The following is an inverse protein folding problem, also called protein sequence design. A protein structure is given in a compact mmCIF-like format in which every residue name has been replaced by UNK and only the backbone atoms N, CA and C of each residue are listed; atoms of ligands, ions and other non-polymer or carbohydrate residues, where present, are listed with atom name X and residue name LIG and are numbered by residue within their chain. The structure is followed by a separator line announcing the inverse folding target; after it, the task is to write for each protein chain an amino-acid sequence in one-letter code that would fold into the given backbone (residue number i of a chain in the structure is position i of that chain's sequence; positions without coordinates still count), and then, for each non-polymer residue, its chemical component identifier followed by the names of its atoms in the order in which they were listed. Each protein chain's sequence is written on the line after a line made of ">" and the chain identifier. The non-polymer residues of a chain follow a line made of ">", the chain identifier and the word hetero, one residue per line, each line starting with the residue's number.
data_IF_727413925715
#
_entry.id   IF_727413925715
#
_cell.length_a   1.000
_cell.length_b   1.000
_cell.length_c   1.000
_cell.angle_alpha   90.00
_cell.angle_beta   90.00
_cell.angle_gamma   90.00
#
_symmetry.space_group_name_H-M   'P 1'
#
loop_
_entity.id
_entity.type
_entity.pdbx_description
1 polymer ?
#
# COMPACT_ATOMS: atom_id res chain seq x y z
N UNK A 1 20.70 15.33 6.21
CA UNK A 1 20.44 13.25 6.34
C UNK A 1 19.46 13.50 5.09
N UNK A 2 20.36 11.95 4.07
CA UNK A 2 20.43 11.97 2.99
C UNK A 2 19.00 11.21 2.69
N UNK A 3 18.31 11.38 1.92
CA UNK A 3 17.19 11.11 1.32
C UNK A 3 17.37 9.28 0.86
N UNK A 4 16.47 8.09 1.86
CA UNK A 4 17.16 6.88 1.68
C UNK A 4 16.40 6.65 0.66
N UNK A 5 17.15 5.88 -0.05
CA UNK A 5 16.80 4.74 -1.09
C UNK A 5 15.95 3.81 -0.53
N UNK A 6 15.10 3.26 -0.95
CA UNK A 6 14.42 1.62 -0.91
C UNK A 6 15.28 0.59 -0.39
N UNK A 7 15.24 -0.16 0.09
CA UNK A 7 16.26 -0.67 1.05
C UNK A 7 15.91 -2.45 0.67
N UNK A 8 14.17 -2.17 1.50
CA UNK A 8 13.93 -3.52 1.07
C UNK A 8 12.37 -3.29 1.30
N UNK A 9 11.46 -4.32 1.10
CA UNK A 9 9.81 -4.61 1.20
C UNK A 9 9.52 -5.92 1.63
N UNK A 10 8.89 -5.99 2.59
CA UNK A 10 8.58 -7.46 3.05
C UNK A 10 7.24 -7.15 3.27
N UNK A 11 6.13 -8.51 2.75
CA UNK A 11 5.24 -8.51 3.02
C UNK A 11 4.75 -9.93 3.92
N UNK A 12 3.61 -9.59 4.95
CA UNK A 12 3.16 -10.89 5.25
C UNK A 12 1.44 -10.83 5.52
N UNK A 13 0.90 -11.70 5.92
CA UNK A 13 -0.17 -12.14 6.60
C UNK A 13 -0.84 -11.65 7.85
N UNK A 14 -2.03 -10.96 8.52
CA UNK A 14 -1.82 -10.74 9.07
C UNK A 14 -3.47 -10.45 9.51
N UNK A 15 -4.04 -10.86 10.62
CA UNK A 15 -5.83 -10.49 10.58
C UNK A 15 -6.48 -9.12 10.69
N UNK A 16 -7.50 -8.72 9.74
CA UNK A 16 -8.24 -7.69 9.81
C UNK A 16 -9.37 -7.66 11.15
N UNK A 17 -9.89 -6.73 11.42
CA UNK A 17 -11.02 -6.63 12.54
C UNK A 17 -12.14 -7.62 12.36
N UNK A 18 -12.35 -8.51 11.60
CA UNK A 18 -13.20 -9.49 11.65
C UNK A 18 -12.51 -10.97 11.46
N UNK A 19 -10.88 -10.65 11.92
CA UNK A 19 -10.66 -12.41 11.59
C UNK A 19 -10.30 -12.49 10.12
N UNK A 20 -10.15 -11.81 9.39
CA UNK A 20 -9.87 -12.71 8.04
C UNK A 20 -8.27 -11.69 7.90
N UNK A 21 -8.39 -12.73 6.82
CA UNK A 21 -6.78 -12.48 6.28
C UNK A 21 -6.34 -11.48 5.66
N UNK A 22 -5.81 -10.54 6.02
CA UNK A 22 -4.91 -9.38 4.73
C UNK A 22 -3.92 -8.98 4.78
N UNK A 23 -2.97 -8.27 3.98
CA UNK A 23 -1.70 -7.74 3.99
C UNK A 23 -1.03 -6.84 4.38
N UNK A 24 -0.14 -7.10 5.30
CA UNK A 24 1.00 -5.95 5.75
C UNK A 24 1.92 -6.17 5.25
N UNK A 25 2.36 -4.46 5.25
CA UNK A 25 4.10 -4.57 4.32
C UNK A 25 4.27 -3.65 5.25
N UNK A 26 6.11 -3.74 5.52
CA UNK A 26 7.08 -3.18 6.19
C UNK A 26 7.88 -3.00 5.14
N UNK A 27 8.51 -1.27 5.06
CA UNK A 27 8.79 -1.08 4.05
C UNK A 27 10.16 -0.13 4.80
N UNK A 28 12.05 -0.53 4.43
CA UNK A 28 12.68 -0.11 4.72
C UNK A 28 13.21 0.61 3.80
N UNK A 29 13.12 2.20 4.23
CA UNK A 29 14.27 3.15 3.36
C UNK A 29 14.92 4.17 4.53
N UNK A 30 16.24 4.56 3.91
CA UNK A 30 16.71 5.33 4.79
C UNK A 30 17.34 4.83 6.50
N UNK A 31 16.96 5.62 7.59
CA UNK A 31 17.01 5.02 8.60
C UNK A 31 15.76 4.46 9.19
N UNK A 32 14.77 4.57 8.20
CA UNK A 32 13.10 4.00 9.06
C UNK A 32 12.85 2.75 8.80
N UNK A 33 11.76 2.35 8.86
CA UNK A 33 10.88 1.12 8.72
C UNK A 33 9.70 1.82 8.40
N UNK A 34 8.86 1.48 7.82
CA UNK A 34 7.71 2.12 7.62
C UNK A 34 5.98 0.80 7.44
N UNK A 35 5.65 1.17 7.85
CA UNK A 35 4.29 -0.18 7.58
C UNK A 35 2.96 0.04 7.32
N UNK A 36 2.40 -0.57 6.48
CA UNK A 36 0.84 0.00 6.19
C UNK A 36 0.47 -1.36 6.13
N UNK A 37 -1.13 -2.05 6.13
CA UNK A 37 -1.84 -2.82 6.23
C UNK A 37 -3.04 -2.26 5.37
N UNK A 38 -3.65 -3.25 4.65
CA UNK A 38 -4.62 -3.28 3.77
C UNK A 38 -6.06 -3.34 4.44
N UNK A 39 -7.05 -2.41 4.53
CA UNK A 39 -8.70 -2.86 4.82
C UNK A 39 -9.03 -4.20 3.88
N UNK A 40 -9.74 -4.94 4.39
CA UNK A 40 -10.78 -6.19 3.56
C UNK A 40 -11.65 -5.29 3.26
N UNK A 41 -12.30 -5.20 1.83
CA UNK A 41 -13.74 -4.58 1.78
C UNK A 41 -15.01 -5.79 1.70
N UNK A 42 -15.83 -5.85 2.05
CA UNK A 42 -16.69 -6.45 1.81
C UNK A 42 -17.90 -5.87 0.36
N UNK A 43 -18.29 -5.14 -0.01
CA UNK A 43 -18.27 -4.77 -0.92
C UNK A 43 -17.70 -5.08 -2.05
N UNK A 44 -17.85 -5.71 -3.34
CA UNK A 44 -16.70 -6.02 -4.02
C UNK A 44 -17.61 -5.56 -5.46
N UNK A 45 -17.83 -3.81 -5.34
CA UNK A 45 -18.10 -3.60 -6.53
C UNK A 45 -17.57 -4.48 -8.51
N UNK A 46 -18.67 -4.14 -9.30
CA UNK A 46 -17.82 -4.81 -10.66
C UNK A 46 -16.95 -4.17 -11.07
N UNK A 47 -16.74 -2.90 -10.82
CA UNK A 47 -15.68 -1.92 -11.38
C UNK A 47 -14.39 -1.41 -10.20
N UNK A 48 -14.27 -1.78 -9.16
CA UNK A 48 -13.80 -2.28 -8.50
C UNK A 48 -11.87 -2.86 -8.63
N UNK A 49 -10.90 -2.29 -8.20
CA UNK A 49 -9.46 -3.02 -8.39
C UNK A 49 -9.58 -4.21 -7.44
N UNK A 50 -9.27 -5.21 -7.95
CA UNK A 50 -9.41 -7.06 -7.77
C UNK A 50 -8.84 -7.20 -6.13
N UNK A 51 -8.58 -7.16 -5.48
CA UNK A 51 -8.44 -8.27 -4.35
C UNK A 51 -8.24 -9.32 -4.66
N UNK A 52 -7.11 -9.80 -4.02
CA UNK A 52 -6.86 -11.50 -4.54
C UNK A 52 -6.70 -12.08 -3.33
N UNK A 53 -7.77 -13.07 -3.04
CA UNK A 53 -7.73 -13.91 -2.03
C UNK A 53 -7.22 -15.76 -2.62
N UNK A 54 -6.82 -16.56 -2.04
CA UNK A 54 -5.99 -18.07 -2.49
C UNK A 54 -7.08 -18.92 -2.79
N UNK A 55 -8.22 -18.95 -2.37
CA UNK A 55 -9.53 -19.89 -2.33
C UNK A 55 -9.20 -20.63 -1.46
N UNK A 56 -9.71 -22.20 -1.84
CA UNK A 56 -9.16 -23.44 -0.96
C UNK A 56 -10.01 -23.26 0.85
N UNK A 57 -9.35 -24.08 1.54
CA UNK A 57 -9.95 -24.14 2.69
C UNK A 57 -9.53 -23.81 3.96
N UNK A 58 -8.39 -23.02 4.08
CA UNK A 58 -7.46 -21.94 4.52
C UNK A 58 -8.66 -20.75 4.48
N UNK A 59 -8.75 -20.37 5.84
CA UNK A 59 -10.03 -19.27 6.20
C UNK A 59 -10.45 -19.12 5.64
N UNK A 60 -11.26 -20.25 5.18
CA UNK A 60 -12.87 -20.40 4.00
C UNK A 60 -12.76 -19.66 2.79
N UNK A 61 -11.14 -19.76 2.10
CA UNK A 61 -10.93 -19.51 0.99
C UNK A 61 -10.15 -17.75 0.79
N UNK A 62 -10.64 -17.05 2.31
CA UNK A 62 -10.08 -15.89 2.47
C UNK A 62 -8.48 -15.43 2.03
N UNK A 63 -7.83 -16.42 2.53
CA UNK A 63 -6.31 -16.49 3.13
C UNK A 63 -5.59 -15.40 1.66
N UNK A 64 -4.40 -14.82 1.45
CA UNK A 64 -3.77 -13.56 0.81
C UNK A 64 -2.49 -14.03 0.61
N UNK A 65 -1.61 -15.44 0.74
CA UNK A 65 -0.77 -15.46 0.49
C UNK A 65 0.05 -15.26 -0.62
N UNK A 66 -0.89 -15.09 -1.91
CA UNK A 66 -0.44 -15.19 -3.16
C UNK A 66 -0.24 -13.61 -3.16
N UNK A 67 -1.40 -12.92 -2.65
CA UNK A 67 -0.93 -11.27 -2.89
C UNK A 67 0.28 -10.93 -1.87
N UNK A 68 0.59 -11.55 -0.94
CA UNK A 68 1.62 -11.85 -0.26
C UNK A 68 3.14 -11.97 -0.86
N UNK A 69 3.21 -12.89 -1.68
CA UNK A 69 3.79 -13.86 -2.72
C UNK A 69 4.34 -12.88 -3.48
N UNK A 70 3.30 -12.53 -3.85
CA UNK A 70 3.22 -11.31 -5.11
C UNK A 70 4.35 -9.65 -4.69
N UNK A 71 3.97 -9.30 -3.54
CA UNK A 71 4.97 -8.58 -2.99
C UNK A 71 6.76 -8.56 -2.97
N UNK A 72 6.29 -10.02 -2.43
CA UNK A 72 7.48 -10.35 -2.09
C UNK A 72 8.66 -10.51 -2.95
N UNK A 73 7.96 -11.41 -4.00
CA UNK A 73 8.61 -11.98 -5.51
C UNK A 73 8.63 -10.96 -6.47
N UNK A 74 7.91 -10.50 -6.43
CA UNK A 74 7.55 -9.35 -7.95
C UNK A 74 7.69 -7.90 -7.35
N UNK A 75 7.28 -7.30 -6.69
CA UNK A 75 7.19 -6.19 -6.48
C UNK A 75 8.76 -5.57 -6.06
N UNK A 76 8.85 -6.26 -4.86
CA UNK A 76 9.71 -5.73 -3.92
C UNK A 76 11.02 -5.97 -4.70
N UNK A 77 11.53 -6.84 -5.33
CA UNK A 77 12.81 -6.43 -6.51
C UNK A 77 13.43 -5.29 -7.52
N UNK A 78 12.49 -4.72 -8.04
CA UNK A 78 11.72 -3.68 -9.01
C UNK A 78 11.85 -2.01 -8.06
N UNK A 79 11.41 -2.41 -6.73
CA UNK A 79 11.37 -0.87 -6.09
C UNK A 79 12.65 -0.31 -5.46
N UNK A 80 13.64 -1.56 -4.66
CA UNK A 80 14.67 -1.54 -4.04
C UNK A 80 15.94 -0.50 -5.49
N UNK A 81 15.90 0.72 -4.83
CA UNK A 81 17.14 1.61 -5.31
C UNK A 81 16.30 2.61 -5.56
N UNK A 82 14.44 2.51 -4.69
CA UNK A 82 14.06 3.77 -5.41
C UNK A 82 13.48 4.40 -4.78
N UNK A 83 13.74 6.11 -5.10
CA UNK A 83 13.14 7.21 -3.96
C UNK A 83 12.03 7.33 -3.65
N UNK A 84 11.83 6.81 -2.35
CA UNK A 84 10.09 7.01 -1.37
C UNK A 84 9.65 8.28 -2.04
N UNK A 85 10.47 9.43 -2.42
CA UNK A 85 9.59 10.75 -2.99
C UNK A 85 9.14 10.88 -4.17
N UNK A 86 9.09 9.99 -4.81
CA UNK A 86 8.60 9.69 -6.41
C UNK A 86 7.64 8.76 -6.29
N UNK A 87 6.58 8.99 -5.51
CA UNK A 87 5.34 8.72 -5.13
C UNK A 87 5.09 8.07 -6.69
N UNK A 88 4.82 8.33 -7.39
CA UNK A 88 3.68 8.70 -8.73
C UNK A 88 4.68 7.79 -9.67
N UNK A 89 5.85 7.72 -9.74
CA UNK A 89 6.74 6.51 -10.23
C UNK A 89 6.47 5.64 -9.99
N UNK A 90 6.75 5.36 -8.74
CA UNK A 90 6.27 3.97 -8.15
C UNK A 90 4.94 3.52 -8.60
N UNK A 91 4.12 4.03 -7.95
CA UNK A 91 2.57 3.59 -7.76
C UNK A 91 2.83 3.10 -9.63
N UNK A 92 2.71 4.01 -10.99
CA UNK A 92 2.54 3.79 -12.05
C UNK A 92 3.91 2.09 -12.26
N UNK A 93 4.40 1.94 -11.62
CA UNK A 93 5.92 1.25 -12.34
C UNK A 93 4.98 -0.13 -11.84
N UNK A 94 4.20 0.03 -10.24
CA UNK A 94 3.49 -1.17 -10.04
C UNK A 94 2.45 -1.38 -10.78
N UNK A 95 1.63 -0.25 -11.44
CA UNK A 95 0.54 -0.35 -12.32
C UNK A 95 0.76 -1.24 -13.53
N UNK A 96 2.23 -0.67 -13.93
CA UNK A 96 2.72 -1.21 -14.88
C UNK A 96 2.69 -3.02 -14.83
N UNK A 97 3.53 -3.37 -13.73
CA UNK A 97 4.12 -4.94 -13.66
C UNK A 97 3.10 -5.60 -13.45
N UNK A 98 1.70 -4.83 -13.02
CA UNK A 98 0.37 -5.77 -12.87
C UNK A 98 -0.08 -5.99 -14.66
N UNK A 99 0.20 -4.30 -15.14
CA UNK A 99 -0.46 -4.91 -16.43
C UNK A 99 -2.15 -4.93 -16.73
N UNK A 100 -2.89 -5.13 -15.87
CA UNK A 100 -4.35 -5.09 -16.05
C UNK A 100 -5.10 -4.15 -15.68
N UNK A 101 -5.87 -3.12 -16.35
CA UNK A 101 -7.24 -2.39 -15.96
C UNK A 101 -7.14 -2.51 -14.25
N UNK A 102 -7.85 -3.47 -13.96
CA UNK A 102 -8.42 -3.63 -12.32
C UNK A 102 -6.98 -4.44 -11.78
N UNK A 103 -6.08 -4.70 -11.71
CA UNK A 103 -5.13 -5.13 -10.45
C UNK A 103 -5.27 -6.23 -10.71
N UNK A 104 -5.92 -7.17 -11.27
CA UNK A 104 -5.96 -8.49 -11.28
C UNK A 104 -4.53 -9.51 -11.21
N UNK A 105 -3.39 -9.24 -11.95
CA UNK A 105 -2.74 -10.06 -11.70
C UNK A 105 -1.92 -10.05 -10.72
N UNK A 106 -1.44 -8.65 -9.76
CA UNK A 106 -0.83 -9.12 -8.63
C UNK A 106 -1.83 -8.77 -7.42
N UNK A 107 -2.67 -8.18 -7.83
CA UNK A 107 -3.63 -7.65 -6.62
C UNK A 107 -3.28 -6.32 -5.96
N UNK A 108 -4.60 -5.75 -6.14
CA UNK A 108 -5.06 -4.44 -5.08
C UNK A 108 -4.81 -4.11 -4.15
N UNK A 109 -4.80 -5.54 -3.37
CA UNK A 109 -4.68 -5.61 -2.20
C UNK A 109 -2.75 -6.07 -2.19
N UNK A 110 -1.85 -6.47 -3.03
CA UNK A 110 -0.73 -6.28 -2.91
C UNK A 110 0.07 -5.10 -3.28
N UNK A 111 -0.25 -4.11 -3.94
CA UNK A 111 -0.18 -2.68 -4.42
C UNK A 111 -0.29 -1.72 -3.63
N UNK A 112 -1.58 -1.77 -3.05
CA UNK A 112 -1.76 -0.66 -1.93
C UNK A 112 -1.16 -0.33 -1.23
N UNK A 113 -1.27 -1.38 0.16
CA UNK A 113 -0.05 -1.48 1.47
C UNK A 113 1.33 -1.06 0.66
N UNK A 114 2.27 -1.22 -0.06
CA UNK A 114 3.15 -0.95 -1.06
C UNK A 114 3.09 0.48 -1.48
N UNK A 115 2.32 1.24 -2.13
CA UNK A 115 1.88 2.26 -2.56
C UNK A 115 1.92 3.45 -0.64
N UNK A 116 1.21 2.78 0.05
CA UNK A 116 0.86 3.59 1.43
C UNK A 116 2.42 3.43 2.42
N UNK A 117 2.84 2.58 2.34
CA UNK A 117 4.26 2.29 3.15
C UNK A 117 5.26 3.38 2.26
N UNK A 118 5.31 3.48 1.02
CA UNK A 118 6.11 4.11 0.23
C UNK A 118 5.96 5.67 0.10
N UNK A 119 4.17 6.30 0.76
CA UNK A 119 4.15 7.45 1.19
C UNK A 119 4.82 8.03 2.20
N UNK A 120 4.61 6.78 3.40
CA UNK A 120 5.30 7.45 4.88
C UNK A 120 6.64 7.47 4.57
N UNK A 121 7.40 6.76 4.33
CA UNK A 121 8.93 6.76 3.60
C UNK A 121 9.19 8.00 2.98
N UNK A 122 8.34 8.44 2.32
CA UNK A 122 8.68 10.03 1.07
C UNK A 122 7.77 10.94 2.32
N UNK A 123 6.96 10.86 2.97
CA UNK A 123 6.99 11.85 4.05
C UNK A 123 7.84 12.03 5.15
N UNK A 124 8.90 10.65 5.95
CA UNK A 124 9.50 11.14 6.10
C UNK A 124 10.77 11.17 5.80
N UNK A 125 11.01 11.29 4.41
CA UNK A 125 12.02 11.93 3.74
C UNK A 125 12.30 13.54 3.61
N UNK A 126 10.96 13.99 3.40
CA UNK A 126 10.52 15.08 3.75
C UNK A 126 10.39 16.02 4.90
N UNK A 127 10.72 15.16 5.85
CA UNK A 127 10.69 15.77 7.22
C UNK A 127 8.92 16.56 7.40
N UNK A 128 8.31 15.94 6.79
CA UNK A 128 7.02 16.50 7.08
C UNK A 128 6.05 15.02 7.47
N UNK A 129 4.75 15.47 7.88
CA UNK A 129 3.52 14.51 8.79
C UNK A 129 2.81 14.19 7.03
N UNK A 130 2.44 12.53 7.08
CA UNK A 130 1.59 12.23 6.36
C UNK A 130 1.15 13.14 5.42
N UNK A 131 -0.09 13.70 6.42
CA UNK A 131 -0.91 14.11 5.72
C UNK A 131 -0.70 15.43 5.07
N UNK A 132 0.69 16.22 5.32
CA UNK A 132 1.07 17.16 4.85
C UNK A 132 1.81 17.01 3.50
N UNK A 133 2.39 15.57 3.62
CA UNK A 133 3.08 15.09 2.53
C UNK A 133 2.03 14.49 1.16
N UNK A 134 1.00 13.97 1.69
CA UNK A 134 -0.18 13.40 0.53
C UNK A 134 -0.68 14.50 0.27
N UNK A 135 -1.04 16.18 0.75
CA UNK A 135 -1.51 17.32 0.18
C UNK A 135 -0.42 17.99 -0.77
N UNK A 136 0.87 18.02 -0.03
CA UNK A 136 2.12 18.40 -1.14
C UNK A 136 1.76 17.61 -2.57
N UNK A 137 2.02 16.30 -2.76
CA UNK A 137 2.45 15.46 -3.74
C UNK A 137 0.77 15.04 -4.69
N UNK A 138 -0.09 15.62 -4.22
CA UNK A 138 -1.94 15.69 -4.48
C UNK A 138 -2.18 17.41 -5.11
N UNK A 139 -1.84 18.35 -4.43
CA UNK A 139 -2.01 19.68 -4.69
C UNK A 139 -1.07 20.19 -4.93
N UNK A 140 -0.09 19.63 -5.49
CA UNK A 140 1.96 20.90 -5.04
C UNK A 140 2.26 21.60 -4.19
N UNK A 141 1.13 22.20 -2.93
CA UNK A 141 1.43 23.21 -2.28
C UNK A 141 0.66 22.28 -0.55
N UNK A 142 1.57 23.11 -0.02
CA UNK A 142 0.89 22.81 1.56
C UNK A 142 0.16 24.46 1.98
N UNK A 143 -1.74 23.93 1.87
CA UNK A 143 -2.36 25.03 2.15
C UNK A 143 -3.12 25.05 3.56
N UNK A 144 -3.87 25.64 3.72
CA UNK A 144 -5.01 25.33 4.63
C UNK A 144 -5.63 24.01 5.08
N UNK A 145 -5.49 23.16 6.15
CA UNK A 145 -6.18 21.95 6.21
C UNK A 145 -7.88 22.52 7.33
N UNK A 146 -8.85 21.53 6.82
CA UNK A 146 -10.14 21.38 6.81
C UNK A 146 -10.02 20.25 7.70
N UNK A 147 -10.60 20.55 9.05
CA UNK A 147 -10.49 19.04 9.54
C UNK A 147 -11.92 18.21 8.97
N UNK A 148 -12.13 17.43 8.45
CA UNK A 148 -13.89 16.51 7.98
C UNK A 148 -14.63 16.41 9.22
N UNK A 149 -15.78 16.86 8.99
CA UNK A 149 -16.87 16.08 9.94
C UNK A 149 -16.83 14.97 10.01
N UNK A 150 -16.73 14.34 11.41
CA UNK A 150 -17.34 12.84 11.46
C UNK A 150 -18.33 11.75 10.97
N UNK A 151 -18.23 11.21 10.42
CA UNK A 151 -19.94 10.19 9.75
C UNK A 151 -19.83 9.00 10.68
N UNK A 152 -20.62 9.13 11.77
CA UNK A 152 -20.37 8.11 12.83
C UNK A 152 -21.15 6.97 12.06
N UNK A 153 -20.96 5.70 11.91
CA UNK A 153 -21.95 4.35 11.81
C UNK A 153 -22.29 3.64 13.33
N UNK A 154 -23.30 4.59 13.23
CA UNK A 154 -24.59 3.89 14.99
C UNK A 154 -25.41 2.75 13.97
N UNK A 155 -25.67 2.47 13.26
CA UNK A 155 -26.79 1.49 12.77
C UNK A 155 -26.38 0.64 12.01
#
# INVERSE_FOLDING_TARGET
>A
MRTGLIKSVRAREILDSRGNPTVKVELEAGNGVFSASVPSGASTGKREAKEIRDGGKRYLGKGVLRAVENINKIIQPRLIGKDPTKQEEIDRLMIRIDGTKNKSKLGANAILPVSMAVSRAGAAAKKLSLFKYIAKIFFGKIGSFKIPKAGFNII
#
